data_IF_236216589869
#
_entry.id   IF_236216589869
#
_cell.length_a   1.000
_cell.length_b   1.000
_cell.length_c   1.000
_cell.angle_alpha   90.00
_cell.angle_beta   90.00
_cell.angle_gamma   90.00
#
_symmetry.space_group_name_H-M   'P 1'
#
loop_
_entity.id
_entity.type
_entity.pdbx_description
1 polymer ?
#
# COMPACT_ATOMS: atom_id res chain seq x y z
N UNK A 1 15.96 44.34 47.81
CA UNK A 1 14.71 44.87 47.13
C UNK A 1 14.90 45.23 45.87
N UNK A 2 14.30 44.45 44.88
CA UNK A 2 13.27 44.53 44.12
C UNK A 2 13.43 45.51 43.20
N UNK A 3 13.58 45.70 41.26
CA UNK A 3 13.20 45.03 41.01
C UNK A 3 12.69 46.33 39.87
N UNK A 4 12.94 46.57 38.39
CA UNK A 4 12.17 46.91 37.39
C UNK A 4 13.00 47.29 35.99
N UNK A 5 13.11 46.73 35.35
CA UNK A 5 11.79 46.29 33.84
C UNK A 5 12.44 47.25 32.99
N UNK A 6 12.95 46.81 31.87
CA UNK A 6 12.35 45.82 30.89
C UNK A 6 11.77 46.99 29.71
N UNK A 7 12.44 46.93 28.78
CA UNK A 7 11.99 47.15 27.84
C UNK A 7 12.53 47.00 26.55
N UNK A 8 12.05 45.72 26.08
CA UNK A 8 12.82 45.09 24.89
C UNK A 8 12.44 45.59 23.31
N UNK A 9 13.59 46.43 22.74
CA UNK A 9 13.16 46.97 21.55
C UNK A 9 13.10 46.23 20.20
N UNK A 10 11.65 45.27 19.95
CA UNK A 10 11.43 44.73 18.79
C UNK A 10 12.45 44.74 18.01
N UNK A 11 13.11 43.86 17.36
CA UNK A 11 14.51 44.12 16.08
C UNK A 11 13.22 43.57 15.26
N UNK A 12 12.66 44.76 14.54
CA UNK A 12 11.90 44.13 12.65
C UNK A 12 13.34 44.42 12.12
N UNK A 13 13.26 43.22 11.26
CA UNK A 13 14.13 42.68 10.39
C UNK A 13 14.50 44.13 9.33
N UNK A 14 15.22 44.06 8.92
CA UNK A 14 15.48 45.15 7.44
C UNK A 14 14.13 44.89 6.21
N UNK A 15 13.60 45.85 6.00
CA UNK A 15 12.94 45.68 5.06
C UNK A 15 13.35 44.62 3.55
N UNK A 16 14.56 44.87 3.32
CA UNK A 16 15.00 43.90 3.00
C UNK A 16 14.85 42.16 3.01
N UNK A 17 14.92 41.85 4.36
CA UNK A 17 14.94 40.83 4.52
C UNK A 17 13.20 40.52 4.95
N UNK A 18 12.11 40.90 5.22
CA UNK A 18 11.34 40.96 5.04
C UNK A 18 10.40 41.14 3.73
N UNK A 19 10.88 41.79 2.59
CA UNK A 19 10.82 41.22 1.06
C UNK A 19 11.42 40.16 0.88
N UNK A 20 12.30 39.81 1.50
CA UNK A 20 13.26 38.39 0.96
C UNK A 20 12.03 36.97 1.23
N UNK A 21 11.46 37.72 2.38
CA UNK A 21 10.52 36.49 2.99
C UNK A 21 9.30 36.48 2.64
N UNK A 22 8.52 37.54 2.11
CA UNK A 22 7.26 37.37 1.10
C UNK A 22 7.55 36.84 0.04
N UNK A 23 8.74 37.10 -0.30
CA UNK A 23 8.81 36.16 -1.76
C UNK A 23 9.19 35.02 -1.54
N UNK A 24 9.69 34.17 -0.54
CA UNK A 24 9.77 32.82 -0.16
C UNK A 24 8.54 32.43 -0.11
N UNK A 25 7.62 33.27 1.14
CA UNK A 25 5.82 33.10 0.96
C UNK A 25 5.39 32.89 0.30
N UNK A 26 5.51 33.64 -0.61
CA UNK A 26 4.90 33.51 -1.97
C UNK A 26 5.07 32.33 -2.65
N UNK A 27 6.59 32.01 -3.41
CA UNK A 27 6.72 31.02 -4.17
C UNK A 27 6.58 29.40 -3.64
N UNK A 28 6.13 29.65 -2.20
CA UNK A 28 5.51 28.70 -1.34
C UNK A 28 4.24 28.33 -1.56
N UNK A 29 3.51 29.42 -2.03
CA UNK A 29 1.87 29.61 -1.98
C UNK A 29 1.88 29.33 -3.61
N UNK A 30 2.32 29.61 -4.34
CA UNK A 30 2.47 29.11 -5.93
C UNK A 30 2.73 28.18 -6.17
N UNK A 31 3.54 27.55 -5.33
CA UNK A 31 3.50 25.56 -5.89
C UNK A 31 2.69 25.03 -4.91
N UNK A 32 2.00 25.50 -3.98
CA UNK A 32 0.57 24.69 -3.24
C UNK A 32 -0.24 25.22 -4.14
N UNK A 33 -0.63 26.39 -4.82
CA UNK A 33 -1.58 26.47 -6.10
C UNK A 33 -1.52 25.57 -6.99
N UNK A 34 -0.10 24.89 -7.67
CA UNK A 34 -0.05 24.49 -8.56
C UNK A 34 -0.18 23.11 -8.09
N UNK A 35 0.42 22.64 -7.16
CA UNK A 35 0.11 21.22 -6.86
C UNK A 35 -1.69 20.74 -6.57
N UNK A 36 -2.11 22.02 -6.08
CA UNK A 36 -4.08 21.82 -6.12
C UNK A 36 -4.56 21.76 -7.49
N UNK A 37 -3.93 23.03 -8.31
CA UNK A 37 -4.37 22.39 -9.68
C UNK A 37 -4.21 20.97 -10.52
N UNK A 38 -3.28 20.83 -10.02
CA UNK A 38 -2.55 19.36 -10.55
C UNK A 38 -3.35 18.08 -10.11
N UNK A 39 -4.38 18.44 -8.92
CA UNK A 39 -5.02 17.62 -7.89
C UNK A 39 -6.39 17.47 -8.46
N UNK A 40 -6.49 19.23 -8.71
CA UNK A 40 -8.14 19.34 -9.21
C UNK A 40 -8.15 18.64 -10.58
N UNK A 41 -7.29 18.81 -11.59
CA UNK A 41 -7.38 17.74 -13.19
C UNK A 41 -7.02 16.61 -12.46
N UNK A 42 -6.27 15.66 -12.06
CA UNK A 42 -6.75 14.61 -12.09
C UNK A 42 -8.01 14.35 -11.26
N UNK A 43 -9.07 15.10 -10.07
CA UNK A 43 -9.83 14.58 -9.68
C UNK A 43 -11.18 14.84 -10.89
N UNK A 44 -11.01 16.02 -11.82
CA UNK A 44 -11.94 16.26 -13.09
C UNK A 44 -11.56 14.83 -13.81
N UNK A 45 -10.19 14.44 -14.36
CA UNK A 45 -10.22 13.25 -15.81
C UNK A 45 -10.87 12.04 -14.82
N UNK A 46 -10.36 11.91 -13.48
CA UNK A 46 -11.26 10.60 -12.71
C UNK A 46 -13.13 10.87 -12.67
N UNK A 47 -13.56 12.07 -12.85
CA UNK A 47 -15.03 12.29 -12.38
C UNK A 47 -15.57 12.19 -13.87
N UNK A 48 -14.91 12.32 -14.94
CA UNK A 48 -15.42 11.73 -16.65
C UNK A 48 -15.24 10.47 -16.59
N UNK A 49 -14.02 9.72 -16.02
CA UNK A 49 -14.00 8.63 -16.63
C UNK A 49 -15.61 7.46 -15.48
N UNK A 50 -15.53 7.47 -14.41
CA UNK A 50 -16.04 7.35 -13.63
C UNK A 50 -17.97 7.89 -14.06
N UNK A 51 -18.40 9.06 -14.59
CA UNK A 51 -19.46 9.17 -15.06
C UNK A 51 -20.07 8.79 -16.71
N UNK A 52 -18.58 8.65 -17.45
CA UNK A 52 -18.54 7.74 -18.64
C UNK A 52 -19.28 6.00 -18.48
N UNK A 53 -18.72 5.27 -16.96
CA UNK A 53 -19.04 4.44 -17.07
C UNK A 53 -20.27 4.08 -16.40
N UNK A 54 -20.66 5.30 -15.54
CA UNK A 54 -22.11 5.13 -15.03
C UNK A 54 -22.85 5.57 -15.88
N UNK A 55 -23.07 5.64 -16.84
CA UNK A 55 -23.78 6.13 -18.43
C UNK A 55 -23.87 4.76 -18.86
N UNK A 56 -23.09 4.05 -19.10
CA UNK A 56 -23.02 2.53 -19.84
C UNK A 56 -23.70 1.76 -19.09
N UNK A 57 -23.26 1.60 -17.77
CA UNK A 57 -23.86 0.86 -16.58
C UNK A 57 -25.25 0.77 -16.44
N UNK A 58 -25.96 2.63 -16.34
CA UNK A 58 -27.48 2.75 -16.51
C UNK A 58 -28.38 2.00 -17.74
N UNK A 59 -27.13 2.53 -18.78
CA UNK A 59 -27.70 2.00 -20.45
C UNK A 59 -27.88 0.33 -20.36
N UNK A 60 -27.18 -0.37 -19.90
CA UNK A 60 -27.07 -1.65 -20.38
C UNK A 60 -28.06 -2.46 -18.85
N UNK A 61 -28.21 -1.47 -17.92
CA UNK A 61 -29.58 -1.64 -16.82
C UNK A 61 -30.83 -1.25 -17.28
N UNK A 62 -30.31 -0.49 -18.60
CA UNK A 62 -31.70 0.07 -18.81
C UNK A 62 -32.64 1.14 -18.11
N UNK A 63 -31.84 1.48 -16.56
CA UNK A 63 -32.29 2.23 -16.06
C UNK A 63 -32.25 3.86 -16.61
N UNK A 64 -33.32 4.86 -16.43
CA UNK A 64 -33.34 5.90 -17.42
C UNK A 64 -32.75 7.06 -17.00
N UNK A 65 -32.20 8.36 -16.84
CA UNK A 65 -31.79 9.07 -16.65
C UNK A 65 -31.27 9.59 -15.44
N UNK A 66 -30.13 9.27 -14.74
CA UNK A 66 -29.88 9.70 -13.18
C UNK A 66 -30.60 10.68 -12.71
N UNK A 67 -31.21 9.68 -11.54
CA UNK A 67 -32.41 10.71 -10.55
C UNK A 67 -31.31 11.88 -9.91
N UNK A 68 -32.23 13.09 -10.49
CA UNK A 68 -31.52 14.20 -10.06
C UNK A 68 -31.71 14.47 -8.40
N UNK A 69 -30.68 15.10 -8.01
CA UNK A 69 -30.65 15.92 -6.47
C UNK A 69 -31.60 16.48 -5.76
N UNK A 70 -32.86 15.35 -5.00
CA UNK A 70 -34.18 15.84 -4.66
C UNK A 70 -35.05 14.64 -5.07
N UNK A 71 -34.70 13.76 -6.02
CA UNK A 71 -35.98 13.13 -6.03
C UNK A 71 -35.92 11.56 -5.05
N UNK A 72 -37.07 11.56 -4.75
CA UNK A 72 -37.41 10.56 -3.32
C UNK A 72 -37.88 9.42 -4.34
N UNK A 73 -37.32 7.98 -3.93
CA UNK A 73 -38.04 7.00 -4.11
C UNK A 73 -37.11 5.80 -4.62
N UNK A 74 -37.48 4.82 -4.65
CA UNK A 74 -36.94 3.10 -4.68
C UNK A 74 -36.12 3.25 -5.51
N UNK A 75 -36.51 3.46 -7.15
CA UNK A 75 -35.55 3.52 -8.43
C UNK A 75 -34.16 4.48 -7.52
N UNK A 76 -33.98 5.53 -7.14
CA UNK A 76 -32.73 6.28 -6.81
C UNK A 76 -32.04 5.53 -5.96
N UNK A 77 -32.34 5.14 -4.60
CA UNK A 77 -31.62 3.97 -3.48
C UNK A 77 -31.17 2.56 -4.92
N UNK A 78 -31.56 2.45 -5.33
CA UNK A 78 -31.47 1.23 -6.68
C UNK A 78 -30.20 1.45 -7.47
N UNK A 79 -30.33 2.80 -7.41
CA UNK A 79 -29.13 3.51 -9.00
C UNK A 79 -28.05 3.85 -7.74
N UNK A 80 -28.06 3.97 -6.40
CA UNK A 80 -27.62 4.67 -5.69
C UNK A 80 -26.39 3.34 -5.39
N UNK A 81 -27.52 1.75 -5.56
CA UNK A 81 -26.48 0.73 -4.66
C UNK A 81 -26.07 0.06 -6.09
N UNK A 82 -26.03 0.57 -7.13
CA UNK A 82 -25.68 0.33 -8.60
C UNK A 82 -24.23 0.44 -8.48
N UNK A 83 -24.05 1.81 -8.65
CA UNK A 83 -22.60 2.82 -8.20
C UNK A 83 -22.07 2.49 -7.47
N UNK A 84 -22.61 1.85 -5.87
CA UNK A 84 -21.65 1.51 -4.89
C UNK A 84 -21.18 -0.13 -5.44
N UNK A 85 -21.94 -0.86 -6.18
CA UNK A 85 -21.66 -2.51 -6.42
C UNK A 85 -20.54 -1.72 -7.09
N UNK A 86 -20.88 -1.09 -8.22
CA UNK A 86 -19.63 -0.73 -9.46
C UNK A 86 -18.72 -0.40 -8.57
N UNK A 87 -18.15 0.68 -7.91
CA UNK A 87 -17.04 0.79 -7.16
C UNK A 87 -16.83 0.02 -6.89
N UNK A 88 -16.98 -1.65 -5.64
CA UNK A 88 -16.72 -1.99 -4.68
C UNK A 88 -15.99 -3.35 -5.92
N UNK A 89 -16.99 -3.65 -6.78
CA UNK A 89 -16.23 -4.45 -7.71
C UNK A 89 -15.05 -4.15 -8.53
N UNK A 90 -14.76 -2.99 -8.59
CA UNK A 90 -13.79 -2.19 -9.40
C UNK A 90 -12.24 -2.20 -8.63
N UNK A 91 -13.07 -1.91 -7.37
CA UNK A 91 -11.70 -1.70 -6.26
C UNK A 91 -11.38 -3.29 -5.81
N UNK A 92 -12.17 -4.50 -6.04
CA UNK A 92 -11.95 -5.58 -6.08
C UNK A 92 -10.99 -6.35 -7.02
N UNK A 93 -11.46 -5.82 -8.02
CA UNK A 93 -10.74 -6.15 -9.55
C UNK A 93 -9.06 -5.79 -9.31
N UNK A 94 -8.79 -4.32 -8.90
CA UNK A 94 -7.64 -3.74 -8.78
C UNK A 94 -6.89 -4.48 -7.89
N UNK A 95 -7.65 -4.73 -6.25
CA UNK A 95 -7.34 -5.62 -5.54
C UNK A 95 -6.66 -7.08 -6.03
N UNK A 96 -7.09 -7.76 -6.64
CA UNK A 96 -7.15 -9.62 -7.28
C UNK A 96 -5.81 -9.05 -8.07
N UNK A 97 -5.79 -7.59 -8.79
CA UNK A 97 -4.63 -7.87 -10.07
C UNK A 97 -3.53 -7.30 -9.13
N UNK A 98 -3.41 -6.58 -8.17
CA UNK A 98 -1.96 -6.62 -7.20
C UNK A 98 -1.76 -8.18 -6.57
N UNK A 99 -2.81 -8.58 -6.22
CA UNK A 99 -2.67 -10.14 -5.65
C UNK A 99 -1.89 -10.86 -6.73
N UNK A 100 -2.67 -10.84 -7.61
CA UNK A 100 -1.72 -11.70 -9.13
C UNK A 100 -0.69 -11.26 -8.89
N UNK A 101 0.08 -10.50 -9.54
CA UNK A 101 0.92 -9.10 -9.84
C UNK A 101 2.08 -9.78 -8.15
N UNK A 102 1.58 -9.81 -7.30
CA UNK A 102 2.52 -10.74 -6.05
C UNK A 102 2.84 -12.17 -5.76
N UNK A 103 1.52 -12.46 -6.57
CA UNK A 103 2.02 -14.03 -6.64
C UNK A 103 3.22 -14.90 -8.01
N UNK A 104 2.41 -13.71 -9.21
CA UNK A 104 3.53 -13.51 -10.30
C UNK A 104 5.19 -13.66 -9.78
N UNK A 105 5.41 -12.83 -9.28
CA UNK A 105 6.62 -12.16 -8.17
C UNK A 105 7.08 -12.97 -7.48
N UNK A 106 6.57 -13.77 -6.61
CA UNK A 106 6.63 -14.61 -6.05
C UNK A 106 6.95 -16.37 -6.58
N UNK A 107 6.05 -16.32 -7.80
CA UNK A 107 6.69 -17.51 -8.41
C UNK A 107 7.74 -17.38 -9.11
N UNK A 108 8.07 -15.87 -9.87
CA UNK A 108 9.29 -16.11 -10.55
C UNK A 108 10.47 -15.98 -9.67
N UNK A 109 10.40 -15.68 -7.97
CA UNK A 109 11.56 -15.87 -7.25
C UNK A 109 11.58 -17.25 -6.66
N UNK A 110 10.58 -17.83 -6.59
CA UNK A 110 11.01 -19.62 -6.46
C UNK A 110 11.41 -20.24 -7.21
N UNK A 111 11.27 -19.60 -8.83
CA UNK A 111 11.98 -20.24 -9.70
C UNK A 111 13.30 -19.99 -10.03
N UNK A 112 13.37 -18.62 -9.75
CA UNK A 112 15.33 -18.33 -9.62
C UNK A 112 16.04 -18.77 -8.14
N UNK A 113 14.71 -19.53 -7.39
CA UNK A 113 15.38 -19.64 -5.62
C UNK A 113 15.68 -21.29 -6.36
N UNK A 114 14.64 -22.20 -6.57
CA UNK A 114 15.24 -23.60 -7.91
C UNK A 114 16.19 -23.65 -8.36
N UNK A 115 16.82 -22.52 -9.14
CA UNK A 115 17.97 -22.34 -10.09
C UNK A 115 19.18 -22.07 -9.46
N UNK A 116 19.08 -21.25 -8.42
CA UNK A 116 19.96 -20.86 -7.85
C UNK A 116 20.36 -21.88 -6.09
N UNK A 117 19.89 -22.23 -5.73
CA UNK A 117 20.00 -22.93 -4.56
C UNK A 117 20.88 -24.43 -4.91
N UNK A 118 21.30 -24.67 -6.01
CA UNK A 118 22.17 -26.05 -6.19
C UNK A 118 23.52 -25.55 -5.98
N UNK A 119 23.77 -24.28 -6.33
CA UNK A 119 25.03 -23.61 -6.90
C UNK A 119 25.34 -22.20 -5.49
N UNK A 120 24.35 -21.93 -4.37
CA UNK A 120 24.57 -20.59 -3.62
C UNK A 120 24.89 -20.68 -2.50
N UNK A 121 26.11 -19.98 -1.97
CA UNK A 121 26.68 -20.24 -0.87
C UNK A 121 25.71 -19.77 0.18
N UNK A 122 25.98 -20.18 1.34
CA UNK A 122 24.99 -20.13 2.56
C UNK A 122 24.18 -18.61 2.45
N UNK A 123 24.94 -17.58 2.07
CA UNK A 123 24.70 -16.08 2.56
C UNK A 123 24.07 -15.81 1.54
N UNK A 124 23.42 -16.19 0.22
CA UNK A 124 22.52 -15.89 -0.75
C UNK A 124 21.11 -17.16 -0.88
N UNK A 125 21.87 -18.18 0.05
CA UNK A 125 20.83 -19.03 0.21
C UNK A 125 19.46 -18.49 1.43
N UNK A 126 20.16 -17.82 2.27
CA UNK A 126 19.69 -16.85 3.82
C UNK A 126 19.03 -16.15 3.16
N UNK A 127 19.72 -15.20 1.68
CA UNK A 127 18.98 -14.03 1.39
C UNK A 127 17.80 -14.44 0.51
N UNK A 128 17.76 -15.34 0.06
CA UNK A 128 16.26 -16.14 -1.09
C UNK A 128 15.80 -16.12 0.12
N UNK A 129 15.68 -16.62 1.07
CA UNK A 129 14.72 -17.58 2.06
C UNK A 129 14.41 -16.29 2.94
N UNK A 130 14.88 -14.79 3.15
CA UNK A 130 14.09 -13.62 3.69
C UNK A 130 13.69 -13.16 2.48
N UNK A 131 13.98 -12.95 1.38
CA UNK A 131 13.13 -12.59 0.19
C UNK A 131 11.41 -13.22 0.15
N UNK A 132 11.61 -14.48 0.12
CA UNK A 132 10.48 -15.65 0.39
C UNK A 132 9.39 -15.46 1.32
N UNK A 133 9.95 -14.69 2.42
CA UNK A 133 9.27 -14.42 3.61
C UNK A 133 8.26 -13.38 3.65
N UNK A 134 9.56 -12.26 2.90
CA UNK A 134 8.78 -11.00 3.30
C UNK A 134 7.67 -10.88 1.90
N UNK A 135 8.00 -11.48 0.55
CA UNK A 135 7.15 -11.79 0.05
C UNK A 135 5.69 -12.16 0.41
N UNK A 136 5.89 -13.58 1.29
CA UNK A 136 4.50 -14.12 1.78
C UNK A 136 3.80 -13.07 2.65
N UNK A 137 4.58 -12.54 3.61
CA UNK A 137 3.62 -11.64 4.73
C UNK A 137 3.22 -10.52 3.66
N UNK A 138 3.85 -9.77 2.39
CA UNK A 138 3.22 -8.62 1.68
C UNK A 138 1.90 -9.36 1.15
N UNK A 139 1.87 -10.60 0.48
CA UNK A 139 0.69 -11.13 0.03
C UNK A 139 -0.47 -11.31 0.70
N UNK A 140 -0.19 -11.43 2.60
CA UNK A 140 -0.96 -11.71 3.13
C UNK A 140 -1.17 -10.33 3.84
N UNK A 141 -0.78 -9.12 3.81
CA UNK A 141 -1.64 -7.81 3.94
C UNK A 141 -2.43 -7.31 2.91
N UNK A 142 -2.01 -7.72 1.86
CA UNK A 142 -3.10 -7.51 0.38
C UNK A 142 -4.01 -8.52 0.57
N UNK A 143 -4.23 -9.52 1.01
CA UNK A 143 -5.21 -10.30 1.54
C UNK A 143 -6.14 -9.48 2.56
N UNK A 144 -5.84 -8.45 3.21
CA UNK A 144 -5.95 -8.40 4.21
C UNK A 144 -5.71 -9.16 5.67
N UNK A 145 -5.12 -9.93 5.57
CA UNK A 145 -4.76 -10.62 7.03
C UNK A 145 -3.46 -9.65 7.52
N UNK A 146 -4.17 -9.35 8.80
CA UNK A 146 -2.90 -8.93 9.54
C UNK A 146 -2.00 -9.65 9.90
N UNK A 147 -0.74 -9.38 10.55
CA UNK A 147 0.13 -10.13 11.04
C UNK A 147 1.25 -8.92 11.92
N UNK A 148 2.04 -9.20 12.72
CA UNK A 148 3.28 -8.81 13.47
C UNK A 148 3.98 -8.11 12.44
N UNK A 149 3.72 -6.21 12.27
CA UNK A 149 4.40 -5.63 11.20
C UNK A 149 6.18 -5.61 11.91
N UNK A 150 6.69 -6.25 13.19
CA UNK A 150 7.90 -6.83 13.73
C UNK A 150 8.52 -7.40 12.90
N UNK A 151 7.81 -8.28 12.13
CA UNK A 151 8.21 -9.63 11.32
C UNK A 151 8.82 -8.85 9.80
N UNK A 152 8.23 -7.83 9.57
CA UNK A 152 9.19 -7.53 8.26
C UNK A 152 10.26 -6.42 8.36
N UNK A 153 10.46 -5.54 9.94
CA UNK A 153 11.73 -4.88 10.08
C UNK A 153 12.45 -6.18 10.81
N UNK A 154 12.10 -7.26 11.33
CA UNK A 154 13.39 -8.00 11.36
C UNK A 154 14.11 -8.57 10.07
N UNK A 155 12.86 -9.13 9.11
CA UNK A 155 13.45 -9.71 8.11
C UNK A 155 14.44 -8.54 7.07
N UNK A 156 13.95 -7.42 7.35
CA UNK A 156 14.77 -6.33 6.65
C UNK A 156 15.91 -6.09 7.17
N UNK A 157 15.94 -6.02 8.60
CA UNK A 157 17.54 -6.08 9.60
C UNK A 157 18.21 -7.10 9.45
N UNK A 158 18.07 -8.33 9.60
CA UNK A 158 18.75 -9.44 9.37
C UNK A 158 19.31 -9.57 7.05
N UNK A 159 18.25 -9.16 6.90
CA UNK A 159 18.72 -9.00 4.98
C UNK A 159 20.25 -7.45 5.17
N UNK A 160 20.20 -6.69 6.10
CA UNK A 160 20.81 -5.97 6.17
C UNK A 160 22.30 -6.21 6.83
N UNK A 161 22.02 -6.94 7.80
CA UNK A 161 23.24 -7.63 8.44
C UNK A 161 24.37 -9.01 7.38
N UNK A 162 23.24 -9.30 6.64
CA UNK A 162 23.76 -10.40 5.85
C UNK A 162 24.90 -9.78 4.58
N UNK A 163 24.67 -8.15 4.18
CA UNK A 163 25.67 -7.49 3.81
C UNK A 163 27.19 -7.15 4.22
N UNK A 164 26.76 -7.09 5.45
CA UNK A 164 27.74 -6.51 6.53
C UNK A 164 28.55 -7.78 6.95
N UNK A 165 27.94 -9.04 7.40
CA UNK A 165 28.61 -9.57 8.50
C UNK A 165 29.08 -11.24 7.84
N UNK A 166 30.76 -11.21 8.33
CA UNK A 166 30.72 -12.27 8.14
C UNK A 166 30.57 -13.65 8.40
N UNK A 167 30.62 -13.67 10.16
CA UNK A 167 30.37 -14.30 10.32
C UNK A 167 28.64 -14.88 10.11
N UNK A 168 28.90 -16.51 9.71
CA UNK A 168 27.66 -17.07 9.32
C UNK A 168 27.29 -17.81 10.45
N UNK A 169 28.03 -18.30 11.53
CA UNK A 169 27.05 -19.13 12.45
C UNK A 169 26.36 -18.15 13.28
N UNK A 170 26.48 -16.69 13.57
CA UNK A 170 25.32 -15.67 13.77
C UNK A 170 24.29 -15.72 12.68
N UNK A 171 24.29 -15.67 11.95
CA UNK A 171 23.28 -15.44 10.48
C UNK A 171 22.87 -16.58 10.47
N UNK A 172 23.05 -17.99 10.53
CA UNK A 172 22.21 -18.69 10.85
C UNK A 172 21.18 -18.61 11.82
N UNK A 173 21.86 -18.45 12.99
CA UNK A 173 21.13 -18.39 14.29
C UNK A 173 19.78 -17.70 14.26
N UNK A 174 20.59 -15.95 13.71
CA UNK A 174 19.16 -14.86 13.75
C UNK A 174 18.31 -15.59 12.46
N UNK A 175 18.83 -15.94 11.49
CA UNK A 175 17.89 -16.42 10.81
C UNK A 175 16.72 -17.73 11.09
N UNK A 176 17.63 -19.04 11.97
CA UNK A 176 16.34 -19.49 12.56
C UNK A 176 15.29 -19.07 13.68
N UNK A 177 16.09 -18.66 14.59
CA UNK A 177 15.26 -17.37 15.23
C UNK A 177 13.95 -16.53 14.59
N UNK A 178 14.31 -15.90 13.49
CA UNK A 178 13.42 -15.78 12.80
C UNK A 178 12.19 -16.24 12.07
N UNK A 179 13.00 -17.78 11.81
CA UNK A 179 11.83 -18.84 11.28
C UNK A 179 11.20 -19.05 12.41
N UNK A 180 11.38 -19.35 13.33
CA UNK A 180 10.71 -19.83 14.61
C UNK A 180 9.06 -18.41 14.94
N UNK A 181 9.53 -17.45 14.60
CA UNK A 181 8.47 -16.35 14.65
C UNK A 181 7.81 -16.23 13.41
N UNK A 182 7.95 -16.20 12.22
CA UNK A 182 7.31 -16.50 11.18
C UNK A 182 6.46 -17.45 11.26
N UNK A 183 7.09 -18.82 11.35
CA UNK A 183 6.14 -19.69 11.54
C UNK A 183 5.25 -20.10 12.54
N UNK A 184 5.78 -19.40 13.48
CA UNK A 184 4.11 -19.59 14.70
C UNK A 184 3.57 -18.24 14.38
N UNK A 185 3.39 -17.12 13.56
CA UNK A 185 2.93 -16.03 13.22
C UNK A 185 1.74 -16.67 11.82
N UNK A 186 2.68 -17.58 10.96
CA UNK A 186 1.46 -18.53 10.21
C UNK A 186 0.87 -18.90 10.59
N UNK A 187 1.09 -19.98 11.94
CA UNK A 187 0.26 -21.11 12.41
C UNK A 187 -0.92 -20.30 13.08
N UNK A 188 -1.15 -18.93 13.04
CA UNK A 188 -2.45 -18.09 13.68
C UNK A 188 -3.34 -18.04 12.65
N UNK A 189 -2.66 -18.88 11.33
CA UNK A 189 -4.00 -18.32 10.42
C UNK A 189 -4.01 -19.98 9.63
N UNK A 190 -5.01 -20.86 9.30
CA UNK A 190 -5.89 -22.06 9.09
C UNK A 190 -5.32 -22.27 7.42
N UNK A 191 -4.37 -22.26 7.27
CA UNK A 191 -4.16 -22.23 6.16
C UNK A 191 -4.16 -23.89 5.40
N UNK A 192 -4.51 -24.60 5.79
CA UNK A 192 -4.82 -26.15 6.04
C UNK A 192 -6.33 -25.85 5.82
N UNK A 193 -7.28 -24.93 6.64
CA UNK A 193 -8.81 -24.83 6.14
C UNK A 193 -8.74 -24.03 4.94
N UNK A 194 -7.66 -22.80 4.69
CA UNK A 194 -7.76 -22.05 3.47
C UNK A 194 -7.88 -23.03 2.20
N UNK A 195 -6.75 -24.01 2.35
CA UNK A 195 -6.05 -24.63 1.42
C UNK A 195 -7.22 -25.71 0.86
N UNK A 196 -8.19 -26.27 2.16
CA UNK A 196 -9.26 -27.28 1.75
C UNK A 196 -10.51 -26.97 1.23
N UNK A 197 -10.48 -25.52 1.11
CA UNK A 197 -11.60 -24.87 0.06
C UNK A 197 -11.01 -24.63 -1.12
N UNK A 198 -10.09 -24.94 -1.69
CA UNK A 198 -9.65 -24.83 -3.01
C UNK A 198 -10.55 -25.93 -3.97
N UNK A 199 -11.08 -26.17 -4.10
CA UNK A 199 -12.05 -27.48 -4.82
C UNK A 199 -13.42 -26.23 -4.83
N UNK A 200 -13.42 -25.28 -4.23
CA UNK A 200 -14.60 -24.83 -3.69
C UNK A 200 -14.38 -23.31 -4.98
N UNK A 201 -13.18 -22.93 -5.63
CA UNK A 201 -12.77 -22.04 -6.07
C UNK A 201 -12.90 -22.30 -7.36
N UNK A 202 -13.73 -21.45 -8.50
CA UNK A 202 -14.07 -21.77 -9.69
C UNK A 202 -12.62 -21.78 -10.56
N UNK A 203 -12.41 -23.23 -11.68
CA UNK A 203 -11.04 -23.29 -12.34
C UNK A 203 -9.78 -23.67 -12.00
N UNK A 204 -9.70 -23.92 -10.54
CA UNK A 204 -9.01 -25.31 -10.02
C UNK A 204 -9.83 -27.09 -9.97
N UNK A 205 -9.25 -27.32 -10.97
CA UNK A 205 -9.67 -28.63 -11.42
C UNK A 205 -8.29 -29.49 -11.15
#
# INVERSE_FOLDING_TARGET
MAASGGRARGTAGSPEEEVAELRRQLRAMDRMLHDQEARLRALTKASAVSNRRHDVVFEALRLSEAARKGDRGVIRELQDSVVRLEDYLLKTADRIENILTALKQHRELLVSVNKRVVDAGTKDRIRLELDVMKNTLSILALNGVEFDAALVKEIEGLRAKLRQSEDLVQLERAKADLDRKFDGELKKYDLEAIWARKKEIPGYR
#
